data_IF_523401220192
#
_entry.id   IF_523401220192
#
_cell.length_a   1.000
_cell.length_b   1.000
_cell.length_c   1.000
_cell.angle_alpha   90.00
_cell.angle_beta   90.00
_cell.angle_gamma   90.00
#
_symmetry.space_group_name_H-M   'P 1'
#
loop_
_entity.id
_entity.type
_entity.pdbx_description
1 polymer ?
#
# COMPACT_ATOMS: atom_id res chain seq x y z
N UNK A 1 2.13 4.26 9.63
CA UNK A 1 0.65 4.54 8.94
C UNK A 1 0.05 6.11 9.93
N UNK A 2 0.30 6.97 8.61
CA UNK A 2 -0.84 8.06 9.15
C UNK A 2 -2.02 7.66 9.28
N UNK A 3 -2.46 7.67 10.20
CA UNK A 3 -4.13 7.23 10.44
C UNK A 3 -4.60 8.44 9.73
N UNK A 4 -4.60 9.31 10.35
CA UNK A 4 -5.25 10.73 9.47
C UNK A 4 -5.61 10.79 8.10
N UNK A 5 -4.33 10.59 7.31
CA UNK A 5 -3.93 10.84 5.84
C UNK A 5 -3.81 9.47 5.57
N UNK A 6 -4.37 8.51 6.08
CA UNK A 6 -4.65 6.80 5.49
C UNK A 6 -3.48 6.44 4.37
N UNK A 7 -1.74 7.10 4.89
CA UNK A 7 -0.94 6.53 3.83
C UNK A 7 0.15 6.15 4.90
N UNK A 8 0.65 5.11 3.89
CA UNK A 8 2.52 5.01 4.35
C UNK A 8 3.13 5.05 3.80
N UNK A 9 4.04 5.61 3.77
CA UNK A 9 5.59 6.02 3.04
C UNK A 9 6.29 4.79 3.01
N UNK A 10 7.03 4.28 2.21
CA UNK A 10 7.44 2.69 2.46
C UNK A 10 9.35 3.04 1.70
N UNK A 11 9.86 3.02 2.59
CA UNK A 11 11.53 3.27 1.80
C UNK A 11 12.22 1.78 2.32
N UNK A 12 12.45 1.35 0.78
CA UNK A 12 12.78 -0.14 0.49
C UNK A 12 14.18 0.12 -0.53
N UNK A 13 15.04 -0.90 -0.15
CA UNK A 13 16.35 -1.59 -1.09
C UNK A 13 15.84 -1.85 -2.47
N UNK A 14 15.81 -0.97 -3.61
CA UNK A 14 15.74 -1.63 -4.63
C UNK A 14 16.30 -3.11 -5.36
N UNK A 15 17.22 -3.62 -5.07
CA UNK A 15 18.14 -4.44 -4.99
C UNK A 15 17.76 -5.75 -4.34
N UNK A 16 16.83 -5.66 -3.59
CA UNK A 16 15.78 -6.90 -2.52
C UNK A 16 14.90 -7.08 -2.62
N UNK A 17 13.64 -5.67 -3.15
CA UNK A 17 12.54 -5.87 -3.86
C UNK A 17 12.02 -4.96 -4.72
N UNK A 18 10.49 -4.89 -5.04
CA UNK A 18 10.57 -4.17 -6.04
C UNK A 18 8.49 -3.15 -5.64
N UNK A 19 8.38 -2.07 -6.18
CA UNK A 19 7.31 -1.70 -5.78
C UNK A 19 5.93 -3.04 -5.94
N UNK A 20 6.05 -3.57 -7.15
CA UNK A 20 4.94 -4.23 -7.23
C UNK A 20 4.73 -5.33 -5.78
N UNK A 21 6.28 -5.80 -5.61
CA UNK A 21 6.28 -7.03 -4.16
C UNK A 21 5.63 -6.36 -3.21
N UNK A 22 6.09 -5.18 -2.51
CA UNK A 22 5.45 -4.37 -1.92
C UNK A 22 3.68 -4.43 -1.35
N UNK A 23 3.18 -3.70 -2.68
CA UNK A 23 1.50 -3.87 -3.09
C UNK A 23 1.12 -5.17 -2.64
N UNK A 24 1.85 -6.24 -3.75
CA UNK A 24 1.15 -7.63 -3.28
C UNK A 24 1.37 -8.09 -1.90
N UNK A 25 1.98 -7.79 -1.08
CA UNK A 25 3.01 -8.12 -0.01
C UNK A 25 1.65 -7.22 1.07
N UNK A 26 1.22 -6.08 1.06
CA UNK A 26 0.17 -5.47 1.84
C UNK A 26 -1.09 -5.75 1.90
N UNK A 27 -1.20 -6.70 0.01
CA UNK A 27 -2.70 -6.41 -0.14
C UNK A 27 -2.80 -8.30 0.32
N UNK A 28 -1.97 -9.17 -0.22
CA UNK A 28 -1.74 -10.15 1.10
C UNK A 28 -2.14 -10.30 2.79
N UNK A 29 -1.63 -9.33 3.14
CA UNK A 29 -2.14 -9.29 4.30
C UNK A 29 -3.94 -8.90 4.84
N UNK A 30 -4.46 -7.78 3.71
CA UNK A 30 -6.11 -7.83 3.58
C UNK A 30 -6.50 -6.68 3.05
N UNK A 31 -5.23 -5.96 3.15
CA UNK A 31 -5.49 -4.12 2.56
C UNK A 31 -5.45 -3.96 0.96
N UNK A 32 -6.14 -3.67 0.37
CA UNK A 32 -5.90 -2.52 -0.72
C UNK A 32 -5.12 -1.63 -1.21
N UNK A 33 -4.88 -2.16 -2.23
CA UNK A 33 -3.14 -0.54 -2.20
C UNK A 33 -3.89 -0.14 -4.11
N UNK A 34 -3.41 0.92 -4.31
CA UNK A 34 -3.34 1.82 -5.24
C UNK A 34 -3.29 0.63 -6.93
N UNK A 35 -2.50 -0.12 -6.73
CA UNK A 35 -2.09 -1.16 -7.48
C UNK A 35 -2.72 -2.66 -7.59
N UNK A 36 -3.22 -3.25 -6.34
CA UNK A 36 -3.42 -4.74 -5.64
C UNK A 36 -4.07 -4.33 -5.03
N UNK A 37 -5.57 -5.24 -5.15
CA UNK A 37 -6.66 -5.12 -4.49
C UNK A 37 -6.29 -6.27 -3.42
N UNK A 38 -6.56 -6.27 -1.91
CA UNK A 38 -6.21 -7.51 -0.92
C UNK A 38 -6.94 -8.55 -0.93
N UNK A 39 -6.70 -9.61 -0.30
CA UNK A 39 -7.18 -11.05 0.00
C UNK A 39 -8.05 -10.36 0.88
N UNK A 40 -9.47 -10.69 0.50
CA UNK A 40 -10.83 -10.67 1.43
C UNK A 40 -10.53 -12.13 2.96
N UNK A 41 -10.30 -12.51 2.46
CA UNK A 41 -9.67 -14.02 3.22
C UNK A 41 -9.03 -13.44 4.60
N UNK A 42 -7.87 -13.06 4.38
CA UNK A 42 -6.80 -12.28 5.17
C UNK A 42 -7.82 -11.11 6.19
N UNK A 43 -8.66 -10.45 5.37
CA UNK A 43 -8.84 -9.21 6.27
C UNK A 43 -9.77 -9.92 7.04
N UNK A 44 -10.96 -11.00 6.95
CA UNK A 44 -11.36 -11.74 7.96
C UNK A 44 -10.72 -11.89 8.47
N UNK A 45 -9.90 -12.27 8.76
CA UNK A 45 -8.87 -12.90 9.80
C UNK A 45 -8.19 -11.90 10.85
N UNK A 46 -8.05 -10.58 10.32
CA UNK A 46 -7.44 -9.85 10.88
C UNK A 46 -8.36 -9.55 12.82
N UNK A 47 -7.61 -9.06 13.44
CA UNK A 47 -8.41 -8.63 14.60
C UNK A 47 -9.05 -7.67 14.65
N UNK A 48 -10.43 -7.39 14.95
CA UNK A 48 -11.06 -6.16 14.40
C UNK A 48 -10.66 -4.80 14.93
N UNK A 49 -9.34 -4.35 15.24
CA UNK A 49 -8.89 -3.44 15.72
C UNK A 49 -8.36 -2.72 14.89
N UNK A 50 -7.93 -3.91 13.53
CA UNK A 50 -7.19 -3.56 12.49
C UNK A 50 -8.48 -3.70 11.06
N UNK A 51 -9.56 -4.04 11.56
CA UNK A 51 -10.36 -3.69 10.43
C UNK A 51 -11.18 -2.33 9.88
N UNK A 52 -11.17 -1.44 9.03
CA UNK A 52 -11.42 -0.53 8.81
C UNK A 52 -12.97 -0.43 8.09
N UNK A 53 -13.61 0.30 7.62
CA UNK A 53 -14.76 0.24 6.85
C UNK A 53 -14.20 0.77 5.85
N UNK A 54 -14.13 -0.40 4.52
CA UNK A 54 -13.98 0.00 3.09
C UNK A 54 -14.48 1.37 2.49
N UNK A 55 -16.36 1.79 2.95
CA UNK A 55 -16.67 2.62 2.59
C UNK A 55 -15.80 3.85 3.53
N UNK A 56 -14.81 4.01 3.59
CA UNK A 56 -13.88 5.46 4.94
C UNK A 56 -13.71 5.74 3.08
N UNK A 57 -14.16 7.36 2.97
CA UNK A 57 -12.85 7.68 1.93
C UNK A 57 -11.61 8.11 2.30
N UNK A 58 -10.86 7.64 1.59
CA UNK A 58 -9.42 8.13 1.41
C UNK A 58 -8.99 9.58 0.66
N UNK A 59 -8.85 9.95 2.38
CA UNK A 59 -8.87 11.65 2.21
C UNK A 59 -7.33 12.25 1.02
N UNK A 60 -6.67 11.32 -0.06
CA UNK A 60 -6.36 11.23 -1.30
C UNK A 60 -6.82 12.05 -2.53
N UNK A 61 -7.13 13.21 -2.49
CA UNK A 61 -7.24 13.81 -3.47
C UNK A 61 -6.08 14.23 -4.12
N UNK A 62 -5.39 13.36 -5.30
CA UNK A 62 -3.99 13.98 -5.49
C UNK A 62 -2.59 14.29 -5.35
N UNK A 63 -2.05 12.87 -6.13
CA UNK A 63 -0.42 13.27 -6.35
C UNK A 63 0.34 12.33 -7.13
N UNK A 64 -0.44 11.86 -8.06
CA UNK A 64 0.70 11.02 -9.15
C UNK A 64 1.51 11.49 -9.07
N UNK A 65 2.63 12.11 -8.73
CA UNK A 65 3.91 12.31 -8.98
C UNK A 65 4.54 10.67 -9.49
N UNK A 66 4.70 11.09 -11.04
CA UNK A 66 5.63 9.72 -11.48
C UNK A 66 6.79 9.47 -10.96
N UNK A 67 7.17 8.95 -10.16
CA UNK A 67 8.36 8.57 -9.78
C UNK A 67 9.24 8.00 -10.82
N UNK A 68 8.78 7.96 -11.65
CA UNK A 68 10.33 7.70 -12.65
C UNK A 68 11.89 7.17 -12.63
N UNK A 69 11.80 5.92 -11.78
CA UNK A 69 12.71 5.08 -11.35
C UNK A 69 14.05 4.69 -12.55
N UNK A 70 14.42 6.29 -13.80
CA UNK A 70 15.32 6.38 -13.89
C UNK A 70 16.44 6.84 -13.59
N UNK A 71 17.22 6.62 -12.86
CA UNK A 71 18.85 6.76 -12.32
C UNK A 71 18.82 5.60 -11.91
N UNK A 72 19.78 4.62 -12.93
CA UNK A 72 21.19 3.87 -12.27
C UNK A 72 22.02 3.93 -13.43
N UNK A 73 22.74 5.29 -13.39
CA UNK A 73 24.29 5.56 -14.29
C UNK A 73 25.03 5.32 -13.29
N UNK A 74 25.66 4.18 -14.10
CA UNK A 74 27.74 3.24 -13.45
C UNK A 74 27.68 3.15 -12.26
#
# INVERSE_FOLDING_TARGET
WDVDKKKIDVSFDDTKTDVMAIHKAIAASGYDTEKVAGSEEAYKDLPGCCQYDHEMMMNQSGEMTSEDHSNHDH
#
